data_IF_974418209710
#
_entry.id   IF_974418209710
#
_cell.length_a   1.000
_cell.length_b   1.000
_cell.length_c   1.000
_cell.angle_alpha   90.00
_cell.angle_beta   90.00
_cell.angle_gamma   90.00
#
_symmetry.space_group_name_H-M   'P 1'
#
loop_
_entity.id
_entity.type
_entity.pdbx_description
1 polymer ?
#
# COMPACT_ATOMS: atom_id res chain seq x y z
N UNK A 1 -66.39 -30.14 5.24
CA UNK A 1 -65.78 -30.54 3.49
C UNK A 1 -65.09 -29.41 2.93
N UNK A 2 -63.75 -29.02 2.88
CA UNK A 2 -63.27 -29.70 1.35
C UNK A 2 -63.25 -28.29 0.62
N UNK A 3 -62.49 -27.52 0.16
CA UNK A 3 -61.57 -27.70 -1.01
C UNK A 3 -61.31 -27.39 -2.16
N UNK A 4 -60.71 -26.22 -2.44
CA UNK A 4 -60.48 -26.27 -4.41
C UNK A 4 -60.47 -24.99 -4.30
N UNK A 5 -59.24 -24.07 -4.94
CA UNK A 5 -58.06 -24.59 -5.05
C UNK A 5 -56.92 -23.44 -5.52
N UNK A 6 -56.15 -23.53 -5.59
CA UNK A 6 -54.63 -23.08 -6.67
C UNK A 6 -54.77 -21.57 -7.56
N UNK A 7 -53.09 -21.16 -7.12
CA UNK A 7 -51.61 -21.15 -7.31
C UNK A 7 -50.98 -19.85 -7.74
N UNK A 8 -50.46 -19.26 -6.97
CA UNK A 8 -49.41 -18.83 -7.30
C UNK A 8 -48.17 -18.42 -6.34
N UNK A 9 -47.31 -18.87 -7.03
CA UNK A 9 -46.45 -18.72 -6.33
C UNK A 9 -45.25 -17.44 -6.18
N UNK A 10 -45.48 -16.79 -5.25
CA UNK A 10 -44.77 -16.04 -5.15
C UNK A 10 -43.05 -16.37 -4.47
N UNK A 11 -42.42 -16.00 -5.15
CA UNK A 11 -40.78 -16.01 -4.82
C UNK A 11 -40.47 -14.85 -4.17
N UNK A 12 -40.68 -14.38 -2.60
CA UNK A 12 -40.46 -13.54 -1.91
C UNK A 12 -38.67 -14.33 -2.05
N UNK A 13 -38.19 -12.64 -2.86
CA UNK A 13 -36.91 -12.29 -2.60
C UNK A 13 -37.05 -11.22 -1.55
N UNK A 14 -36.44 -11.88 0.05
CA UNK A 14 -36.17 -10.95 0.84
C UNK A 14 -35.09 -9.85 0.39
N UNK A 15 -35.22 -8.97 -0.30
CA UNK A 15 -34.74 -7.55 -0.24
C UNK A 15 -34.77 -6.84 1.29
N UNK A 16 -34.01 -7.08 2.28
CA UNK A 16 -33.84 -6.45 3.23
C UNK A 16 -32.54 -6.13 3.51
N UNK A 17 -31.79 -4.99 2.25
CA UNK A 17 -30.66 -4.14 2.41
C UNK A 17 -32.05 -3.05 2.47
N UNK A 18 -31.92 -2.03 3.21
CA UNK A 18 -32.33 -0.74 4.02
C UNK A 18 -31.08 -0.38 3.62
N UNK A 19 -30.82 0.18 2.05
CA UNK A 19 -29.81 1.42 1.79
C UNK A 19 -30.38 2.43 2.62
N UNK A 20 -29.83 2.87 3.76
CA UNK A 20 -30.34 4.24 4.10
C UNK A 20 -30.01 5.31 3.06
N UNK A 21 -30.68 6.26 2.88
CA UNK A 21 -30.23 6.88 1.84
C UNK A 21 -29.26 7.54 2.65
N UNK A 22 -28.11 8.28 1.48
CA UNK A 22 -27.16 8.90 2.15
C UNK A 22 -27.06 10.33 1.40
N UNK A 23 -28.27 10.88 2.52
CA UNK A 23 -29.02 12.31 2.69
C UNK A 23 -27.51 12.46 4.13
N UNK A 24 -26.05 12.60 3.64
CA UNK A 24 -25.18 13.34 4.23
C UNK A 24 -24.49 14.22 3.18
N UNK A 25 -25.11 15.51 2.75
CA UNK A 25 -24.45 16.80 2.06
C UNK A 25 -24.13 17.38 3.45
N UNK A 26 -22.56 16.46 3.62
CA UNK A 26 -21.55 16.39 3.86
C UNK A 26 -20.41 17.95 3.31
N UNK A 27 -20.88 19.41 4.28
CA UNK A 27 -19.82 20.31 3.75
C UNK A 27 -18.52 19.28 3.93
N UNK A 28 -17.99 19.75 3.05
CA UNK A 28 -16.61 18.82 2.56
C UNK A 28 -15.70 19.65 3.43
N UNK A 29 -15.58 19.70 4.63
CA UNK A 29 -14.29 20.17 5.08
C UNK A 29 -12.96 20.02 5.24
N UNK A 30 -12.75 20.81 3.93
CA UNK A 30 -11.48 20.22 3.24
C UNK A 30 -10.03 20.27 3.97
N UNK A 31 -9.89 19.08 4.90
CA UNK A 31 -9.06 18.82 6.51
C UNK A 31 -7.52 19.61 5.59
N UNK A 32 -7.10 20.46 6.56
CA UNK A 32 -5.89 21.03 7.02
C UNK A 32 -4.64 20.26 5.90
N UNK A 33 -3.98 21.23 5.31
CA UNK A 33 -3.17 20.20 4.34
C UNK A 33 -1.83 19.10 5.59
N UNK A 34 -1.81 19.62 6.34
CA UNK A 34 -1.23 18.65 7.77
C UNK A 34 -2.07 17.32 7.68
N UNK A 35 -3.01 17.55 8.06
CA UNK A 35 -3.80 16.51 8.44
C UNK A 35 -4.38 15.52 7.44
N UNK A 36 -4.50 16.07 6.22
CA UNK A 36 -4.30 14.99 4.87
C UNK A 36 -3.12 14.70 4.25
N UNK A 37 -2.31 15.14 4.75
CA UNK A 37 -0.58 14.44 4.51
C UNK A 37 -0.52 13.47 5.59
N UNK A 38 -0.63 13.56 6.55
CA UNK A 38 -1.18 12.44 7.62
C UNK A 38 -2.02 11.33 7.92
N UNK A 39 -2.91 11.56 7.33
CA UNK A 39 -3.65 10.31 6.30
C UNK A 39 -2.72 9.51 5.20
N UNK A 40 -2.16 10.45 4.10
CA UNK A 40 -1.03 9.68 3.16
C UNK A 40 0.19 9.02 4.20
N UNK A 41 0.48 9.55 5.00
CA UNK A 41 1.46 8.82 5.72
C UNK A 41 1.50 7.37 6.27
N UNK A 42 -0.11 7.48 6.88
CA UNK A 42 -0.68 6.03 7.74
C UNK A 42 -0.45 4.75 6.46
N UNK A 43 -0.54 5.56 5.18
CA UNK A 43 -0.37 4.30 4.39
C UNK A 43 0.94 3.36 3.82
N UNK A 44 1.76 4.46 4.42
CA UNK A 44 3.42 3.26 4.51
C UNK A 44 3.45 2.65 5.40
N UNK A 45 2.47 2.44 6.68
CA UNK A 45 2.60 1.04 7.26
C UNK A 45 2.04 -0.08 6.55
N UNK A 46 3.07 -1.06 6.47
CA UNK A 46 2.79 -2.21 5.89
C UNK A 46 1.63 -3.04 6.43
N UNK A 47 0.76 -3.20 5.34
CA UNK A 47 -0.55 -4.20 5.73
C UNK A 47 -0.05 -5.92 5.51
N UNK A 48 -0.98 -6.68 5.91
CA UNK A 48 -0.74 -8.07 5.57
C UNK A 48 -2.13 -7.79 4.37
N UNK A 49 -1.42 -8.88 3.44
CA UNK A 49 -2.50 -8.64 1.77
C UNK A 49 -3.67 -9.54 2.80
N UNK A 50 -3.76 -10.56 3.43
CA UNK A 50 -4.51 -11.43 4.15
C UNK A 50 -5.92 -10.40 4.89
N UNK A 51 -5.58 -8.94 5.46
CA UNK A 51 -6.02 -8.55 6.29
C UNK A 51 -6.51 -6.68 5.15
N UNK A 52 -6.09 -6.69 4.14
CA UNK A 52 -6.77 -5.83 3.22
C UNK A 52 -7.69 -6.00 2.52
N UNK A 53 -8.81 -5.14 2.48
CA UNK A 53 -10.24 -5.45 1.76
C UNK A 53 -10.23 -4.12 0.94
N UNK A 54 -10.33 -4.98 -0.23
CA UNK A 54 -10.35 -4.36 -1.42
C UNK A 54 -11.48 -3.97 -2.08
N UNK A 55 -11.62 -2.42 -2.43
CA UNK A 55 -12.54 -1.39 -2.64
C UNK A 55 -12.79 -1.89 -4.21
N UNK A 56 -14.19 -1.88 -4.57
CA UNK A 56 -14.68 -1.87 -6.16
C UNK A 56 -13.95 -0.63 -6.35
N UNK A 57 -13.93 -1.13 -7.42
CA UNK A 57 -13.35 0.05 -8.91
C UNK A 57 -14.55 1.17 -9.07
N UNK A 58 -14.44 2.23 -8.49
CA UNK A 58 -15.77 3.05 -9.19
C UNK A 58 -15.28 4.19 -10.23
N UNK A 59 -13.98 4.32 -10.41
CA UNK A 59 -13.96 4.60 -12.08
C UNK A 59 -13.60 4.31 -13.06
N UNK A 60 -13.70 4.84 -14.32
CA UNK A 60 -13.48 4.76 -15.42
C UNK A 60 -12.26 4.91 -16.18
N UNK A 61 -11.42 3.44 -16.59
CA UNK A 61 -10.46 3.33 -17.33
C UNK A 61 -10.24 2.78 -18.24
N UNK A 62 -10.02 2.99 -19.54
CA UNK A 62 -10.12 2.59 -20.72
C UNK A 62 -9.31 1.12 -20.55
N UNK A 63 -9.76 -0.04 -21.44
CA UNK A 63 -8.85 -1.05 -21.46
C UNK A 63 -7.72 -1.01 -21.67
N UNK A 64 -6.62 -1.55 -21.11
CA UNK A 64 -5.31 -1.52 -21.42
C UNK A 64 -4.78 -2.83 -21.68
N UNK A 65 -4.84 -2.76 -23.36
CA UNK A 65 -4.02 -4.12 -24.02
C UNK A 65 -2.80 -4.57 -23.57
N UNK A 66 -2.84 -5.42 -22.69
CA UNK A 66 -1.37 -6.31 -22.09
C UNK A 66 -0.56 -6.84 -23.27
N UNK A 67 -1.16 -7.80 -24.40
CA UNK A 67 -0.90 -7.86 -25.46
C UNK A 67 0.21 -6.79 -26.75
N UNK A 68 -0.86 -5.87 -27.06
CA UNK A 68 -0.03 -4.43 -27.50
C UNK A 68 1.70 -3.98 -26.96
N UNK A 69 2.17 -4.53 -27.63
CA UNK A 69 3.97 -3.93 -27.42
C UNK A 69 4.38 -2.16 -27.72
N UNK A 70 4.53 -1.46 -27.16
CA UNK A 70 4.84 -0.17 -27.64
C UNK A 70 5.64 -0.20 -29.02
N UNK A 71 6.34 -0.81 -29.35
CA UNK A 71 7.52 -1.25 -30.10
C UNK A 71 6.71 -1.95 -31.59
N UNK A 72 6.00 -2.42 -31.43
CA UNK A 72 4.83 -3.42 -32.15
C UNK A 72 5.46 -4.30 -33.36
N UNK A 73 6.31 -4.21 -32.08
CA UNK A 73 7.21 -6.06 -32.58
C UNK A 73 6.42 -7.66 -32.32
N UNK A 74 6.87 -7.72 -33.91
CA UNK A 74 5.95 -9.44 -33.74
C UNK A 74 6.66 -10.26 -32.70
N UNK A 75 6.13 -10.53 -31.87
CA UNK A 75 6.64 -11.68 -30.92
C UNK A 75 5.62 -11.92 -29.26
N UNK A 76 5.84 -12.60 -28.93
CA UNK A 76 4.76 -12.92 -27.55
C UNK A 76 4.91 -11.84 -26.40
N UNK A 77 4.03 -11.14 -25.83
CA UNK A 77 4.30 -10.33 -24.86
C UNK A 77 4.57 -11.51 -23.26
N UNK A 78 5.87 -10.84 -22.83
CA UNK A 78 6.63 -11.40 -21.37
C UNK A 78 6.25 -10.73 -20.89
N UNK A 79 5.43 -10.74 -19.79
CA UNK A 79 4.76 -10.47 -18.95
C UNK A 79 6.18 -9.87 -17.68
N UNK A 80 6.97 -11.02 -18.12
CA UNK A 80 8.41 -10.17 -17.45
C UNK A 80 8.98 -9.07 -17.55
N UNK A 81 9.43 -9.20 -19.37
CA UNK A 81 10.18 -8.28 -20.11
C UNK A 81 10.20 -6.65 -20.03
N UNK A 82 8.36 -6.68 -19.90
CA UNK A 82 7.97 -5.14 -19.99
C UNK A 82 7.69 -5.13 -18.63
N UNK A 83 8.32 -5.63 -17.37
CA UNK A 83 7.54 -4.98 -16.45
C UNK A 83 8.38 -3.74 -15.78
N UNK A 84 7.53 -2.38 -15.35
CA UNK A 84 7.95 -0.90 -15.76
C UNK A 84 7.38 0.11 -16.14
N UNK A 85 7.61 1.00 -16.00
CA UNK A 85 6.97 2.10 -16.16
C UNK A 85 7.39 2.53 -17.76
N UNK A 86 6.50 2.58 -18.78
CA UNK A 86 6.73 3.55 -20.31
C UNK A 86 6.02 4.37 -20.12
N UNK A 87 6.37 5.10 -21.58
CA UNK A 87 5.80 6.78 -21.69
C UNK A 87 4.45 6.39 -22.21
N UNK A 88 3.77 5.57 -22.86
CA UNK A 88 2.76 4.73 -23.05
C UNK A 88 1.52 4.91 -21.33
N UNK A 89 2.11 4.18 -20.54
CA UNK A 89 1.52 3.63 -20.00
C UNK A 89 1.37 4.74 -18.96
N UNK A 90 2.15 5.71 -18.41
CA UNK A 90 1.99 7.19 -17.77
C UNK A 90 0.85 8.04 -18.67
N UNK A 91 1.50 7.96 -19.82
CA UNK A 91 -0.23 8.89 -20.63
C UNK A 91 -1.70 8.37 -20.54
N UNK A 92 -1.52 6.64 -20.54
CA UNK A 92 -2.66 6.23 -20.10
C UNK A 92 -3.06 6.79 -18.71
N UNK A 93 -2.46 7.27 -18.05
CA UNK A 93 -3.38 7.89 -16.89
C UNK A 93 -3.72 9.10 -16.63
N UNK A 94 -3.41 9.82 -17.82
CA UNK A 94 -4.55 10.83 -18.03
C UNK A 94 -5.72 11.08 -18.64
N UNK A 95 -5.69 9.19 -19.05
CA UNK A 95 -6.82 9.01 -20.08
C UNK A 95 -7.84 7.90 -19.11
N UNK A 96 -8.00 8.35 -17.46
CA UNK A 96 -8.68 7.72 -16.15
C UNK A 96 -9.44 8.67 -16.10
N UNK A 97 -10.90 8.25 -15.54
CA UNK A 97 -11.52 9.22 -15.39
C UNK A 97 -12.48 9.01 -14.35
N UNK A 98 -12.30 9.76 -13.04
CA UNK A 98 -13.12 9.62 -12.12
C UNK A 98 -14.65 10.46 -12.22
N UNK A 99 -15.00 9.30 -10.69
CA UNK A 99 -16.51 10.20 -10.69
C UNK A 99 -16.34 11.29 -10.46
N UNK A 100 -17.39 12.53 -10.26
CA UNK A 100 -17.49 13.57 -9.23
C UNK A 100 -17.39 13.56 -7.98
N UNK A 101 -16.97 14.35 -7.38
CA UNK A 101 -16.58 14.26 -5.65
C UNK A 101 -15.87 13.30 -5.29
N UNK A 102 -15.03 12.34 -6.23
CA UNK A 102 -14.58 11.01 -5.66
C UNK A 102 -13.53 11.09 -4.61
N UNK A 103 -14.07 10.30 -3.39
CA UNK A 103 -13.13 10.37 -1.95
C UNK A 103 -12.49 8.63 -2.13
N UNK A 104 -11.18 9.01 -2.27
CA UNK A 104 -10.66 8.17 -1.89
C UNK A 104 -10.15 6.87 -0.69
N UNK A 105 -10.81 5.57 -0.86
CA UNK A 105 -11.17 4.94 0.37
C UNK A 105 -10.20 4.78 0.86
N UNK A 106 -8.80 4.90 0.44
CA UNK A 106 -7.59 4.39 1.64
C UNK A 106 -7.18 5.49 2.30
N UNK A 107 -7.29 6.83 2.18
CA UNK A 107 -6.79 8.41 2.76
C UNK A 107 -8.08 9.10 3.20
N UNK A 108 -9.60 8.99 2.82
CA UNK A 108 -10.94 9.43 3.19
C UNK A 108 -10.67 11.15 2.57
N UNK A 109 -9.72 11.23 1.42
CA UNK A 109 -9.37 12.82 0.69
C UNK A 109 -10.60 12.89 -0.72
N UNK A 110 -10.82 13.83 -0.96
CA UNK A 110 -11.13 14.41 -2.29
C UNK A 110 -9.93 14.01 -3.17
N UNK A 111 -10.01 13.08 -4.57
CA UNK A 111 -9.00 13.30 -5.07
C UNK A 111 -8.88 14.40 -6.19
N UNK A 112 -7.34 14.89 -6.32
CA UNK A 112 -7.24 16.05 -6.45
C UNK A 112 -6.95 15.68 -8.18
N UNK A 113 -6.51 16.96 -8.59
CA UNK A 113 -6.88 16.47 -10.39
C UNK A 113 -4.84 16.81 -10.10
N UNK A 114 -4.44 15.54 -11.03
CA UNK A 114 -3.26 15.34 -11.27
C UNK A 114 -3.10 14.93 -13.30
N UNK A 115 -2.00 15.34 -13.24
CA UNK A 115 -1.35 16.18 -15.21
C UNK A 115 0.19 14.86 -14.98
N UNK A 116 -0.34 13.77 -16.10
CA UNK A 116 1.01 13.24 -16.14
C UNK A 116 1.51 13.59 -17.90
N UNK A 117 3.02 13.65 -17.30
CA UNK A 117 3.90 14.43 -18.46
C UNK A 117 5.49 13.76 -18.98
N UNK A 118 5.24 13.17 -20.24
CA UNK A 118 6.76 12.47 -20.02
C UNK A 118 7.52 13.41 -21.29
N UNK A 119 8.83 13.27 -21.23
CA UNK A 119 9.67 13.52 -22.48
C UNK A 119 10.39 12.16 -22.83
N UNK A 120 10.40 11.71 -24.33
CA UNK A 120 11.50 10.68 -24.06
C UNK A 120 12.54 11.37 -24.83
N UNK A 121 13.55 9.99 -25.00
CA UNK A 121 14.84 9.92 -25.74
C UNK A 121 16.03 11.01 -25.79
N UNK A 122 16.01 11.52 -24.13
CA UNK A 122 16.85 12.44 -24.08
C UNK A 122 18.39 11.86 -23.72
N UNK A 123 19.31 12.56 -24.83
CA UNK A 123 20.09 11.57 -24.20
C UNK A 123 21.20 12.37 -23.49
N UNK A 124 21.28 11.33 -22.36
CA UNK A 124 21.55 11.50 -21.00
C UNK A 124 21.70 10.47 -19.88
N UNK A 125 22.26 11.02 -19.00
CA UNK A 125 22.72 9.85 -18.07
C UNK A 125 21.37 10.21 -16.71
N UNK A 126 20.74 8.69 -16.14
CA UNK A 126 19.75 8.97 -15.85
C UNK A 126 19.99 9.30 -14.16
N UNK A 127 21.48 8.84 -13.72
CA UNK A 127 22.28 9.19 -12.38
C UNK A 127 22.37 10.71 -11.92
N UNK A 128 22.32 11.24 -13.26
CA UNK A 128 22.55 12.77 -13.11
C UNK A 128 21.32 13.56 -13.22
N UNK A 129 20.66 12.83 -14.07
CA UNK A 129 19.11 13.28 -14.29
C UNK A 129 18.21 12.93 -12.46
N UNK A 130 18.32 12.22 -12.11
CA UNK A 130 17.39 12.16 -10.81
C UNK A 130 18.03 12.94 -9.82
N UNK A 131 19.34 13.41 -9.47
CA UNK A 131 19.50 14.49 -8.70
C UNK A 131 19.21 15.93 -9.13
N UNK A 132 18.82 16.19 -10.54
CA UNK A 132 17.64 17.34 -11.15
C UNK A 132 16.11 17.38 -10.51
N UNK A 133 15.89 16.10 -10.45
CA UNK A 133 14.41 15.35 -10.19
C UNK A 133 14.33 15.62 -8.64
N UNK A 134 15.05 15.06 -8.10
CA UNK A 134 15.48 15.32 -6.53
C UNK A 134 15.05 16.82 -5.78
N UNK A 135 15.75 17.53 -6.79
CA UNK A 135 15.99 18.63 -6.33
C UNK A 135 14.07 19.66 -6.46
N UNK A 136 13.37 18.95 -7.79
CA UNK A 136 12.33 19.64 -8.00
C UNK A 136 10.99 18.75 -7.01
N UNK A 137 11.34 17.67 -6.30
CA UNK A 137 10.63 17.22 -5.57
C UNK A 137 9.57 17.68 -4.73
N UNK A 138 8.30 17.86 -4.85
CA UNK A 138 7.29 18.38 -3.65
C UNK A 138 7.85 19.64 -3.58
N UNK A 139 7.81 20.64 -4.82
CA UNK A 139 7.77 22.38 -4.60
C UNK A 139 7.02 22.92 -5.62
N UNK A 140 6.84 23.99 -5.66
CA UNK A 140 5.29 24.54 -6.35
C UNK A 140 6.34 24.16 -7.69
N UNK A 141 5.57 24.49 -9.22
CA UNK A 141 5.99 24.19 -10.73
C UNK A 141 6.53 25.07 -10.50
N UNK A 142 6.25 26.39 -10.40
CA UNK A 142 7.00 27.55 -10.42
C UNK A 142 7.98 28.20 -9.59
N UNK A 143 8.26 27.90 -8.31
CA UNK A 143 9.83 27.46 -7.52
C UNK A 143 10.62 26.64 -8.01
N UNK A 144 10.39 25.35 -8.61
CA UNK A 144 10.84 24.24 -8.96
C UNK A 144 11.55 25.16 -10.52
N UNK A 145 10.69 25.55 -11.15
CA UNK A 145 11.47 26.45 -12.91
C UNK A 145 12.50 27.48 -12.38
N UNK A 146 12.22 28.38 -11.30
CA UNK A 146 13.21 29.36 -11.04
C UNK A 146 14.42 28.82 -10.30
N UNK A 147 14.24 27.43 -9.20
CA UNK A 147 15.70 26.69 -9.05
C UNK A 147 16.20 26.32 -9.76
N UNK A 148 15.53 25.41 -11.23
CA UNK A 148 16.35 25.12 -12.24
C UNK A 148 17.20 25.88 -12.64
N UNK A 149 16.13 27.01 -13.04
CA UNK A 149 16.97 28.09 -14.57
C UNK A 149 18.37 28.69 -13.46
N UNK A 150 18.47 28.68 -12.01
CA UNK A 150 19.64 29.79 -11.36
C UNK A 150 20.37 28.66 -11.42
N UNK A 151 20.49 27.12 -11.56
CA UNK A 151 21.54 25.86 -11.38
C UNK A 151 22.17 26.10 -12.93
N UNK A 152 21.66 26.54 -13.89
CA UNK A 152 22.55 26.85 -14.79
C UNK A 152 22.93 24.82 -15.80
N UNK A 153 22.77 24.41 -14.68
CA UNK A 153 23.31 22.24 -15.76
C UNK A 153 22.30 22.31 -16.71
N UNK A 154 22.57 21.23 -17.55
CA UNK A 154 22.09 20.66 -19.02
C UNK A 154 20.95 19.70 -18.22
N UNK A 155 20.84 19.12 -17.11
CA UNK A 155 19.60 18.05 -16.42
C UNK A 155 18.48 19.43 -16.30
N UNK A 156 19.17 20.57 -15.37
CA UNK A 156 18.16 21.48 -15.20
C UNK A 156 17.23 21.87 -16.23
N UNK A 157 17.78 22.63 -17.13
CA UNK A 157 17.86 23.21 -18.29
C UNK A 157 16.64 22.29 -18.83
N UNK A 158 17.00 21.26 -19.32
CA UNK A 158 15.98 20.14 -19.81
C UNK A 158 14.69 19.99 -18.82
N UNK A 159 14.93 19.62 -17.82
CA UNK A 159 13.44 19.43 -16.46
C UNK A 159 12.67 20.70 -16.38
N UNK A 160 13.57 21.86 -16.61
CA UNK A 160 12.70 23.08 -16.49
C UNK A 160 11.69 23.10 -17.69
N UNK A 161 12.12 22.72 -19.00
CA UNK A 161 11.57 22.52 -20.38
C UNK A 161 10.13 21.46 -20.31
N UNK A 162 10.89 20.74 -19.88
CA UNK A 162 9.59 19.23 -19.54
C UNK A 162 8.26 19.62 -18.47
N UNK A 163 9.13 20.82 -17.18
CA UNK A 163 7.56 21.21 -16.10
C UNK A 163 6.92 22.35 -17.09
N UNK A 164 7.91 23.19 -17.83
CA UNK A 164 6.81 24.42 -18.86
C UNK A 164 5.92 23.48 -19.67
N UNK A 165 6.22 22.63 -20.21
CA UNK A 165 5.59 21.81 -21.26
C UNK A 165 4.15 21.00 -20.52
N UNK A 166 5.08 20.64 -19.17
CA UNK A 166 3.38 19.95 -18.34
C UNK A 166 2.39 20.88 -18.21
N UNK A 167 2.77 22.01 -17.76
CA UNK A 167 2.26 23.40 -17.40
C UNK A 167 1.50 24.26 -18.74
N UNK A 168 1.67 23.68 -19.25
CA UNK A 168 0.58 24.21 -20.74
C UNK A 168 -0.23 23.11 -21.16
N UNK A 169 0.14 21.72 -20.52
CA UNK A 169 -0.69 20.78 -20.69
C UNK A 169 -2.18 21.07 -19.84
N UNK A 170 -1.39 21.46 -18.57
CA UNK A 170 -2.38 21.38 -17.59
C UNK A 170 -3.51 22.29 -17.69
N UNK A 171 -2.83 23.67 -18.69
CA UNK A 171 -4.18 24.47 -19.01
C UNK A 171 -4.46 24.48 -20.25
N UNK A 172 -4.08 23.75 -21.45
CA UNK A 172 -5.26 23.54 -22.64
C UNK A 172 -5.87 22.17 -22.17
N UNK A 173 -5.40 21.26 -22.10
CA UNK A 173 -5.82 19.72 -22.20
C UNK A 173 -6.69 19.35 -20.56
N UNK A 174 -6.26 19.64 -19.93
CA UNK A 174 -7.03 19.54 -18.27
C UNK A 174 -7.94 20.61 -18.13
N UNK A 175 -7.76 22.18 -18.26
CA UNK A 175 -8.78 23.31 -17.95
C UNK A 175 -8.25 23.19 -16.50
N UNK A 176 -6.89 23.29 -15.88
CA UNK A 176 -6.72 23.72 -14.53
C UNK A 176 -6.29 25.12 -14.57
N UNK A 177 -7.54 25.94 -13.53
CA UNK A 177 -7.76 27.28 -13.73
C UNK A 177 -6.30 28.20 -13.08
N UNK A 178 -5.98 27.33 -12.00
CA UNK A 178 -4.38 27.63 -11.40
C UNK A 178 -3.49 27.17 -12.02
N UNK A 179 -2.36 26.99 -13.12
CA UNK A 179 -1.25 25.83 -12.90
C UNK A 179 -0.13 26.31 -12.10
N UNK A 180 -0.15 27.61 -11.75
CA UNK A 180 0.92 27.65 -10.61
C UNK A 180 0.57 27.00 -9.27
N UNK A 181 -1.09 26.87 -9.07
CA UNK A 181 -0.81 26.52 -7.75
C UNK A 181 -0.65 24.74 -7.17
N UNK A 182 -0.19 24.53 -8.70
CA UNK A 182 0.04 23.10 -8.89
C UNK A 182 1.57 22.50 -8.36
N UNK A 183 1.47 21.35 -7.20
CA UNK A 183 3.10 21.41 -7.20
C UNK A 183 3.75 19.83 -8.01
N UNK A 184 4.49 19.35 -7.77
CA UNK A 184 5.62 18.53 -8.18
C UNK A 184 5.47 17.34 -7.35
N UNK A 185 4.74 16.62 -7.76
CA UNK A 185 4.74 15.37 -7.02
C UNK A 185 5.15 14.00 -7.30
N UNK A 186 5.39 13.73 -8.37
CA UNK A 186 6.72 12.95 -8.89
C UNK A 186 7.26 13.20 -10.02
N UNK A 187 8.73 13.09 -9.89
CA UNK A 187 9.87 13.14 -10.68
C UNK A 187 10.89 12.27 -10.77
N UNK A 188 11.02 11.34 -11.85
CA UNK A 188 12.17 10.68 -11.95
C UNK A 188 12.48 10.18 -13.36
N UNK A 189 13.72 9.76 -13.55
CA UNK A 189 13.95 9.33 -14.73
C UNK A 189 14.51 7.84 -14.81
N UNK A 190 13.81 7.22 -15.99
CA UNK A 190 13.89 5.80 -16.57
C UNK A 190 15.19 5.76 -17.38
N UNK A 191 15.66 5.06 -17.61
CA UNK A 191 16.94 4.47 -18.72
C UNK A 191 15.53 3.38 -19.44
N UNK A 192 15.82 4.43 -20.70
CA UNK A 192 15.36 3.53 -21.84
C UNK A 192 15.87 2.93 -22.91
N UNK A 193 16.88 3.03 -24.07
CA UNK A 193 17.56 2.65 -24.87
C UNK A 193 18.77 3.01 -24.33
N UNK A 194 19.71 1.69 -24.65
CA UNK A 194 21.68 1.75 -24.36
C UNK A 194 21.77 1.17 -25.54
N UNK A 195 22.31 2.06 -26.77
CA UNK A 195 23.06 2.34 -28.06
C UNK A 195 23.64 1.93 -27.72
N UNK A 196 24.58 0.55 -27.53
CA UNK A 196 26.12 -0.08 -27.21
C UNK A 196 26.60 0.31 -28.54
N UNK A 197 27.81 0.69 -29.07
CA UNK A 197 28.86 1.13 -30.01
C UNK A 197 29.67 -0.09 -30.73
N UNK A 198 28.85 -1.42 -30.36
CA UNK A 198 29.55 -2.19 -31.25
C UNK A 198 29.69 -2.61 -32.58
N UNK A 199 28.26 -1.93 -32.86
CA UNK A 199 28.26 -2.15 -34.46
C UNK A 199 27.74 -0.42 -35.16
N UNK A 200 28.00 0.38 -34.62
CA UNK A 200 27.64 1.95 -35.37
C UNK A 200 28.15 3.36 -34.76
N UNK A 201 27.93 3.39 -33.08
CA UNK A 201 28.98 4.06 -32.35
C UNK A 201 29.61 3.95 -31.58
N UNK A 202 30.97 4.06 -32.08
CA UNK A 202 32.21 4.19 -31.21
C UNK A 202 32.82 3.41 -30.32
N UNK A 203 33.92 2.91 -30.39
CA UNK A 203 34.81 2.50 -30.07
C UNK A 203 36.13 3.50 -29.02
N UNK A 204 36.53 3.52 -28.24
CA UNK A 204 37.48 4.30 -27.69
C UNK A 204 38.81 3.89 -27.95
N UNK A 205 39.46 4.25 -28.36
CA UNK A 205 40.88 3.70 -28.71
C UNK A 205 41.38 4.12 -27.16
N UNK A 206 42.55 3.30 -26.40
CA UNK A 206 43.20 3.54 -25.57
C UNK A 206 44.82 3.17 -25.59
N UNK A 207 45.64 3.71 -24.64
CA UNK A 207 47.10 3.58 -25.10
C UNK A 207 47.05 1.98 -24.99
N UNK A 208 48.34 1.09 -25.63
CA UNK A 208 48.43 0.26 -25.87
C UNK A 208 47.30 -0.75 -26.72
N UNK A 209 46.98 -0.62 -27.68
CA UNK A 209 45.97 -1.39 -28.39
C UNK A 209 44.07 -1.30 -27.76
N UNK A 210 44.64 -0.93 -25.94
CA UNK A 210 42.85 -1.19 -25.59
C UNK A 210 41.78 -0.30 -26.35
N UNK A 211 41.19 -1.01 -26.50
CA UNK A 211 39.58 -0.98 -27.07
C UNK A 211 38.31 -0.99 -26.19
N UNK A 212 37.59 -0.02 -25.81
CA UNK A 212 36.51 0.02 -24.71
C UNK A 212 35.01 0.63 -25.92
N UNK A 213 33.95 -0.17 -25.60
CA UNK A 213 33.01 0.03 -26.31
C UNK A 213 32.32 1.39 -25.60
N UNK A 214 32.00 2.26 -26.28
CA UNK A 214 30.66 3.75 -25.62
C UNK A 214 29.83 3.14 -25.36
N UNK A 215 29.02 3.07 -24.33
CA UNK A 215 27.53 3.16 -24.14
C UNK A 215 26.94 4.51 -24.02
N UNK A 216 26.16 4.93 -25.49
CA UNK A 216 24.85 6.33 -25.12
C UNK A 216 24.22 5.76 -24.75
N UNK A 217 23.53 6.41 -23.49
CA UNK A 217 22.58 6.11 -22.79
C UNK A 217 21.43 7.06 -22.98
N UNK A 218 20.74 7.00 -23.28
CA UNK A 218 19.24 8.10 -23.54
C UNK A 218 18.24 7.46 -22.22
N UNK A 219 17.83 8.41 -21.52
CA UNK A 219 16.33 8.35 -20.58
C UNK A 219 15.06 9.15 -21.25
N UNK A 220 13.92 8.42 -20.28
CA UNK A 220 12.67 9.25 -20.46
C UNK A 220 12.53 9.90 -19.55
N UNK A 221 11.86 11.30 -18.99
CA UNK A 221 11.65 12.06 -17.67
C UNK A 221 10.42 12.10 -17.68
N UNK A 222 10.14 11.58 -16.98
CA UNK A 222 9.08 11.43 -16.27
C UNK A 222 7.95 12.93 -15.08
N UNK A 223 7.60 13.16 -15.14
CA UNK A 223 6.48 13.96 -14.19
C UNK A 223 5.17 14.35 -13.78
N UNK A 224 4.75 14.09 -12.66
CA UNK A 224 3.53 14.18 -12.28
C UNK A 224 3.49 15.70 -11.78
N UNK A 225 2.34 16.58 -11.94
CA UNK A 225 2.20 17.30 -11.15
C UNK A 225 0.22 17.19 -10.33
N UNK A 226 0.58 17.61 -9.44
CA UNK A 226 -0.92 17.20 -8.74
C UNK A 226 -1.48 19.01 -8.36
N UNK A 227 -2.66 19.16 -8.48
CA UNK A 227 -3.16 20.65 -7.63
C UNK A 227 -3.19 20.48 -6.22
N UNK A 228 -2.78 21.69 -5.79
CA UNK A 228 -2.71 22.48 -4.18
C UNK A 228 -1.71 22.85 -3.91
N UNK A 229 -1.20 22.90 -2.43
CA UNK A 229 0.06 23.40 -1.90
C UNK A 229 1.04 21.77 -1.94
N UNK A 230 1.94 21.98 -1.54
CA UNK A 230 3.16 21.22 -1.36
C UNK A 230 2.80 20.89 -0.38
N UNK A 231 3.49 19.63 0.04
CA UNK A 231 3.75 19.25 1.43
C UNK A 231 4.32 20.15 1.98
N UNK A 232 4.37 20.99 3.75
CA UNK A 232 5.17 21.40 4.34
C UNK A 232 6.63 21.22 4.89
N UNK A 233 7.46 20.34 3.90
CA UNK A 233 8.72 19.52 3.92
C UNK A 233 9.14 18.65 2.96
N UNK A 234 10.01 18.98 2.19
CA UNK A 234 10.81 18.71 1.01
C UNK A 234 11.38 17.29 0.88
N UNK A 235 12.31 17.32 2.68
CA UNK A 235 12.93 16.12 2.73
C UNK A 235 12.87 15.46 3.55
N UNK A 236 13.27 14.31 4.48
CA UNK A 236 12.88 13.64 5.63
C UNK A 236 11.88 14.26 6.02
N UNK A 237 11.24 13.64 6.52
CA UNK A 237 9.85 13.90 8.01
C UNK A 237 10.83 14.58 9.25
N UNK A 238 10.78 15.33 9.94
CA UNK A 238 10.77 15.81 11.07
C UNK A 238 11.57 14.48 11.94
N UNK A 239 12.45 14.48 12.59
CA UNK A 239 12.91 13.36 13.39
C UNK A 239 12.04 14.10 14.57
N UNK A 240 11.34 12.53 14.70
CA UNK A 240 10.66 12.51 16.28
C UNK A 240 11.05 13.39 17.23
N UNK A 241 10.39 13.99 17.83
CA UNK A 241 11.25 14.60 19.42
C UNK A 241 10.71 13.93 20.57
N UNK A 242 11.55 14.24 21.62
CA UNK A 242 11.77 12.87 22.94
C UNK A 242 10.69 12.73 23.06
N UNK A 243 9.53 13.82 23.17
CA UNK A 243 7.99 13.62 23.89
C UNK A 243 7.35 12.49 22.69
N UNK A 244 7.57 12.83 21.40
CA UNK A 244 6.78 12.03 20.63
C UNK A 244 7.22 9.93 20.49
N UNK A 245 8.54 10.05 20.80
CA UNK A 245 9.34 9.36 20.80
C UNK A 245 8.77 8.31 22.24
N UNK A 246 8.26 9.17 23.30
CA UNK A 246 7.77 9.12 24.51
C UNK A 246 6.76 8.51 24.23
N UNK A 247 5.27 9.06 23.58
CA UNK A 247 3.65 8.72 23.10
C UNK A 247 4.58 7.42 22.24
N UNK A 248 4.85 6.90 21.16
CA UNK A 248 5.16 5.94 20.62
C UNK A 248 5.77 4.63 21.33
N UNK A 249 6.14 4.89 22.44
CA UNK A 249 6.98 4.04 23.06
C UNK A 249 5.58 3.46 24.70
N UNK A 250 4.73 4.28 24.63
CA UNK A 250 3.65 4.33 25.67
C UNK A 250 2.17 3.59 24.75
N UNK A 251 2.52 3.71 23.66
CA UNK A 251 1.72 3.18 22.11
C UNK A 251 1.72 1.71 22.18
N UNK A 252 3.34 1.59 22.19
CA UNK A 252 3.59 -0.09 22.59
C UNK A 252 3.24 -0.29 23.40
N UNK A 253 3.78 -0.38 24.71
CA UNK A 253 3.53 -0.72 26.01
C UNK A 253 1.90 -1.06 25.95
N UNK A 254 1.08 -0.46 25.32
CA UNK A 254 -0.80 -0.64 25.82
C UNK A 254 -0.82 -1.27 24.61
N UNK A 255 -0.23 -1.57 23.49
CA UNK A 255 -0.34 -2.15 22.36
C UNK A 255 -0.44 -4.04 22.64
N UNK A 256 0.37 -3.80 23.54
CA UNK A 256 1.34 -5.57 24.08
C UNK A 256 -0.07 -6.52 24.55
N UNK A 257 -0.90 -7.52 23.94
CA UNK A 257 -1.37 -8.12 24.46
C UNK A 257 -0.16 -9.54 24.79
N UNK A 258 -1.34 -10.54 25.53
CA UNK A 258 -0.09 -11.65 26.19
C UNK A 258 -0.69 -12.65 24.82
N UNK A 259 0.72 -12.96 24.54
CA UNK A 259 0.75 -14.16 23.56
C UNK A 259 -0.07 -15.36 23.31
N UNK A 260 0.38 -15.96 24.55
CA UNK A 260 -0.62 -17.17 24.47
C UNK A 260 -1.92 -17.01 25.91
N UNK A 261 -2.99 -16.79 25.36
CA UNK A 261 -4.41 -16.83 26.08
C UNK A 261 -4.79 -17.93 25.71
N UNK A 262 -5.00 -19.20 26.43
CA UNK A 262 -6.04 -19.95 26.36
C UNK A 262 -7.33 -19.48 26.44
N UNK A 263 -7.68 -19.08 25.04
CA UNK A 263 -9.21 -18.52 25.34
C UNK A 263 -10.15 -19.89 24.59
N UNK A 264 -10.66 -20.38 25.75
CA UNK A 264 -11.82 -20.79 25.84
C UNK A 264 -13.03 -20.44 25.27
N UNK A 265 -13.14 -20.69 23.54
CA UNK A 265 -14.24 -20.29 23.07
C UNK A 265 -15.18 -21.22 23.86
N UNK A 266 -16.11 -20.72 24.07
CA UNK A 266 -17.54 -21.16 24.80
C UNK A 266 -18.12 -21.52 23.15
N UNK A 267 -17.97 -22.43 22.68
CA UNK A 267 -18.94 -23.03 21.65
C UNK A 267 -20.22 -23.74 22.56
N UNK A 268 -21.06 -23.37 22.46
CA UNK A 268 -22.41 -23.81 22.96
C UNK A 268 -22.59 -25.11 21.86
N UNK A 269 -22.16 -26.17 22.54
CA UNK A 269 -22.50 -27.19 21.38
C UNK A 269 -23.98 -27.91 20.81
N UNK A 270 -24.32 -27.55 19.75
CA UNK A 270 -25.71 -28.25 19.46
C UNK A 270 -25.40 -29.46 19.31
N UNK A 271 -26.67 -30.28 20.47
CA UNK A 271 -26.77 -31.85 20.44
C UNK A 271 -26.84 -32.56 19.17
N UNK A 272 -25.99 -33.28 18.41
CA UNK A 272 -26.32 -34.31 17.69
C UNK A 272 -25.32 -35.47 17.43
N UNK A 273 -25.59 -36.47 17.88
CA UNK A 273 -25.44 -37.63 17.30
C UNK A 273 -23.83 -38.04 16.72
N UNK A 274 -23.12 -39.14 17.21
CA UNK A 274 -22.87 -40.40 16.84
C UNK A 274 -22.61 -40.89 15.47
N UNK A 275 -21.54 -40.47 14.63
CA UNK A 275 -21.32 -40.98 13.39
C UNK A 275 -19.63 -41.38 13.22
N UNK A 276 -19.32 -42.94 13.42
CA UNK A 276 -17.48 -43.19 13.14
C UNK A 276 -18.01 -42.71 11.50
N UNK A 277 -16.70 -42.28 11.51
CA UNK A 277 -16.12 -42.74 9.75
C UNK A 277 -14.40 -42.55 10.25
N UNK A 278 -13.47 -43.59 10.04
CA UNK A 278 -12.16 -43.71 9.91
C UNK A 278 -11.94 -43.04 9.01
N UNK A 279 -11.10 -42.19 8.85
CA UNK A 279 -9.99 -41.71 7.85
C UNK A 279 -8.33 -41.50 8.61
N UNK A 280 -7.46 -42.29 8.09
CA UNK A 280 -6.02 -42.48 8.96
C UNK A 280 -5.42 -41.90 7.53
N UNK A 281 -4.08 -41.84 7.69
CA UNK A 281 -3.05 -41.04 7.41
C UNK A 281 -2.70 -39.70 7.07
N UNK A 282 -2.17 -38.60 7.67
CA UNK A 282 -0.42 -39.01 8.22
C UNK A 282 0.12 -37.76 8.66
N UNK A 283 1.29 -38.22 9.91
CA UNK A 283 1.55 -37.89 10.96
C UNK A 283 2.21 -36.01 10.96
N UNK A 284 2.12 -35.62 12.03
CA UNK A 284 3.17 -35.59 13.05
C UNK A 284 2.93 -34.60 14.05
N UNK A 285 3.36 -35.49 15.54
CA UNK A 285 3.73 -34.54 16.16
C UNK A 285 2.48 -34.42 17.45
N UNK A 286 2.17 -35.64 18.39
CA UNK A 286 1.80 -35.88 19.43
C UNK A 286 0.75 -35.35 20.14
N UNK A 287 -1.08 -35.77 20.05
CA UNK A 287 -2.16 -35.32 20.48
C UNK A 287 -1.77 -37.07 21.57
N UNK A 288 -1.87 -37.12 23.11
CA UNK A 288 -2.54 -37.85 23.43
C UNK A 288 -3.69 -37.19 24.30
N UNK A 289 -4.57 -37.86 23.60
CA UNK A 289 -5.93 -38.11 24.40
C UNK A 289 -5.64 -39.23 25.79
N UNK A 290 -5.80 -38.22 26.58
CA UNK A 290 -5.88 -38.41 28.15
C UNK A 290 -6.85 -38.32 28.49
N UNK A 291 -7.81 -40.15 28.61
CA UNK A 291 -8.94 -39.99 30.03
C UNK A 291 -8.98 -39.02 30.81
N UNK A 292 -9.76 -38.21 31.35
CA UNK A 292 -9.48 -37.60 32.72
C UNK A 292 -9.78 -38.56 34.02
N UNK A 293 -8.95 -39.14 34.26
CA UNK A 293 -8.67 -38.85 36.17
C UNK A 293 -7.03 -39.19 36.14
N UNK A 294 -5.84 -38.26 35.38
CA UNK A 294 -4.57 -38.03 36.10
C UNK A 294 -4.28 -36.66 36.43
N UNK A 295 -4.06 -36.20 36.85
CA UNK A 295 -3.54 -34.95 37.47
C UNK A 295 -1.96 -34.36 36.87
N UNK A 296 -2.19 -33.48 36.17
CA UNK A 296 -1.09 -32.78 35.35
C UNK A 296 -0.19 -31.90 36.07
N UNK A 297 0.80 -31.88 36.16
CA UNK A 297 2.48 -31.32 37.11
C UNK A 297 2.25 -30.17 36.06
N UNK A 298 2.10 -28.90 37.09
CA UNK A 298 2.51 -27.59 36.03
C UNK A 298 3.52 -27.00 36.69
N UNK A 299 4.26 -26.70 36.38
CA UNK A 299 5.53 -25.77 36.49
C UNK A 299 5.14 -23.88 36.35
N UNK A 300 4.89 -23.68 37.57
CA UNK A 300 4.35 -22.54 37.27
C UNK A 300 5.03 -21.21 38.08
N UNK A 301 5.01 -19.26 38.12
CA UNK A 301 5.70 -18.40 38.31
C UNK A 301 5.29 -18.63 40.23
N UNK A 302 6.32 -18.17 40.96
CA UNK A 302 5.93 -18.05 42.54
C UNK A 302 4.50 -17.47 42.53
N UNK A 303 4.25 -15.85 42.08
CA UNK A 303 3.49 -15.17 42.28
C UNK A 303 1.70 -15.99 41.74
N UNK A 304 1.97 -16.43 40.57
CA UNK A 304 0.33 -17.34 40.18
C UNK A 304 0.70 -18.85 41.01
N UNK A 305 1.66 -19.30 41.43
CA UNK A 305 1.30 -20.50 42.87
C UNK A 305 0.65 -19.56 43.74
N UNK A 306 0.44 -18.51 44.22
CA UNK A 306 0.09 -18.37 45.70
C UNK A 306 -1.18 -18.15 45.50
N UNK A 307 -1.61 -17.34 44.13
CA UNK A 307 -3.10 -16.90 43.58
C UNK A 307 -3.75 -18.55 43.38
N UNK A 308 -2.96 -19.02 42.40
CA UNK A 308 -3.56 -20.90 42.96
C UNK A 308 -3.66 -21.06 44.04
N UNK A 309 -3.17 -21.11 45.42
CA UNK A 309 -3.28 -21.20 46.29
C UNK A 309 -4.71 -20.68 46.96
N UNK A 310 -4.67 -19.29 46.98
CA UNK A 310 -5.35 -18.52 47.72
C UNK A 310 -6.94 -19.14 46.87
N UNK A 311 -7.32 -19.80 45.15
CA UNK A 311 -8.39 -20.09 44.93
C UNK A 311 -8.70 -21.16 45.17
N UNK A 312 -7.46 -22.17 45.59
CA UNK A 312 -8.05 -23.56 46.27
C UNK A 312 -8.53 -23.43 47.71
N UNK A 313 -7.76 -22.54 48.28
CA UNK A 313 -8.44 -21.94 50.04
C UNK A 313 -9.93 -21.35 49.80
N UNK A 314 -10.39 -20.54 48.93
CA UNK A 314 -11.89 -20.17 48.86
C UNK A 314 -12.42 -20.68 48.00
N UNK A 315 -12.38 -21.80 47.69
CA UNK A 315 -12.92 -23.09 46.76
C UNK A 315 -14.13 -22.43 46.03
N UNK A 316 -13.36 -21.31 45.09
CA UNK A 316 -14.49 -20.52 44.48
C UNK A 316 -14.50 -21.15 42.88
N UNK A 317 -14.14 -22.70 42.44
CA UNK A 317 -14.10 -23.25 41.59
C UNK A 317 -15.62 -24.47 42.24
N UNK A 318 -15.73 -24.93 43.28
CA UNK A 318 -16.39 -26.13 43.59
C UNK A 318 -16.22 -26.63 44.27
N UNK A 319 -14.59 -27.11 43.85
CA UNK A 319 -13.85 -28.66 44.14
C UNK A 319 -12.32 -27.96 44.34
N UNK A 320 -11.38 -29.13 44.84
CA UNK A 320 -10.57 -28.95 45.50
C UNK A 320 -9.69 -29.33 43.90
N UNK A 321 -8.74 -28.09 43.70
CA UNK A 321 -7.83 -28.96 42.16
C UNK A 321 -6.62 -28.79 43.04
N UNK A 322 -6.16 -28.47 44.00
CA UNK A 322 -4.32 -28.56 44.42
C UNK A 322 -4.88 -30.33 45.30
N UNK A 323 -3.67 -30.95 44.97
CA UNK A 323 -4.36 -32.36 45.19
C UNK A 323 -2.88 -32.93 46.39
N UNK A 324 -1.27 -32.25 45.68
CA UNK A 324 -0.52 -31.94 46.30
C UNK A 324 0.10 -31.17 46.12
N UNK A 325 1.05 -29.76 46.72
CA UNK A 325 2.23 -29.03 46.85
C UNK A 325 3.19 -29.58 46.77
N UNK A 326 4.47 -29.94 45.63
CA UNK A 326 5.34 -30.51 45.64
C UNK A 326 6.32 -29.37 45.93
N UNK A 327 7.73 -29.72 47.24
CA UNK A 327 8.37 -28.76 46.63
C UNK A 327 9.86 -28.76 46.25
N UNK A 328 10.52 -27.75 45.58
CA UNK A 328 11.70 -27.95 44.58
C UNK A 328 12.80 -28.80 45.29
N UNK A 329 12.37 -29.06 46.09
CA UNK A 329 13.71 -30.04 46.79
C UNK A 329 13.72 -31.66 45.98
N UNK A 330 12.61 -31.97 45.37
CA UNK A 330 12.53 -33.18 44.67
C UNK A 330 12.28 -33.81 43.23
N UNK A 331 12.95 -32.55 43.04
CA UNK A 331 13.38 -32.70 41.20
C UNK A 331 14.72 -32.91 40.82
#
# INVERSE_FOLDING_TARGET
>A
MLARGLRYLSLRSSHSNIQKPLDAAATSVVPGSKEAWDRRLKLRKPKLQRDEILSAKVYYAPEWELDKKSNKDAGFPDPLKNYGMNPEKWEYYNKVVWPPNYIVPETGLPKLREVFHCRESIHFSPKRMWQACQLVWRTNVDEAITQLNFQQIKSCKILAEVLSEAKERAEKEFHIEYPSEMYVADAFPIQCNIIKGDRILGARRHAHENWCTIRYRYINVFVRLEEGDPPPFRTREKLKNGWEHMEAYYKYLRSRSKKYNCEFHGVSAPLYRTYVRKFVHAARGCLQMVNVKKGVLVTCDPAMRQLLMHLDESRTLGSKFIVKVCAESEL
#
